data_IF_280708068777
#
_entry.id   IF_280708068777
#
_cell.length_a   1.000
_cell.length_b   1.000
_cell.length_c   1.000
_cell.angle_alpha   90.00
_cell.angle_beta   90.00
_cell.angle_gamma   90.00
#
_symmetry.space_group_name_H-M   'P 1'
#
loop_
_entity.id
_entity.type
_entity.pdbx_description
1 polymer ?
#
# COMPACT_ATOMS: atom_id res chain seq x y z
N UNK A 1 -78.79 -45.53 18.41
CA UNK A 1 -77.38 -45.92 18.23
C UNK A 1 -76.79 -45.27 17.61
N UNK A 2 -77.48 -45.40 16.00
CA UNK A 2 -76.39 -44.89 15.02
C UNK A 2 -76.54 -43.59 14.34
N UNK A 3 -77.60 -42.76 14.91
CA UNK A 3 -77.12 -41.56 14.66
C UNK A 3 -76.04 -40.51 15.38
N UNK A 4 -75.65 -41.29 16.64
CA UNK A 4 -74.82 -40.54 17.44
C UNK A 4 -73.30 -41.37 17.03
N UNK A 5 -73.30 -42.42 16.10
CA UNK A 5 -71.79 -42.83 16.19
C UNK A 5 -71.43 -41.92 14.36
N UNK A 6 -72.83 -41.89 13.57
CA UNK A 6 -72.79 -40.89 12.43
C UNK A 6 -72.06 -39.67 12.45
N UNK A 7 -73.12 -38.97 13.76
CA UNK A 7 -72.28 -37.50 14.40
C UNK A 7 -71.02 -37.89 14.97
N UNK A 8 -70.30 -38.56 15.28
CA UNK A 8 -68.93 -38.13 15.85
C UNK A 8 -68.21 -38.91 14.94
N UNK A 9 -68.39 -39.89 13.82
CA UNK A 9 -67.58 -39.59 12.71
C UNK A 9 -67.47 -38.65 11.63
N UNK A 10 -68.51 -37.77 10.76
CA UNK A 10 -68.64 -36.42 10.77
C UNK A 10 -67.91 -36.03 11.65
N UNK A 11 -67.80 -35.02 13.20
CA UNK A 11 -67.03 -34.36 13.85
C UNK A 11 -65.88 -34.78 13.81
N UNK A 12 -65.28 -36.23 13.48
CA UNK A 12 -64.08 -36.25 13.27
C UNK A 12 -63.56 -35.78 12.07
N UNK A 13 -64.34 -36.19 11.23
CA UNK A 13 -63.90 -35.82 9.87
C UNK A 13 -63.43 -34.46 9.53
N UNK A 14 -64.50 -33.46 10.28
CA UNK A 14 -64.56 -32.38 10.21
C UNK A 14 -62.94 -31.62 10.49
N UNK A 15 -62.80 -32.30 11.86
CA UNK A 15 -61.65 -31.96 12.68
C UNK A 15 -59.95 -32.43 11.56
N UNK A 16 -60.47 -33.58 11.13
CA UNK A 16 -59.37 -34.08 10.11
C UNK A 16 -59.13 -32.70 9.15
N UNK A 17 -60.35 -32.97 8.34
CA UNK A 17 -60.37 -31.68 7.51
C UNK A 17 -59.89 -30.35 8.06
N UNK A 18 -60.14 -30.13 8.86
CA UNK A 18 -59.56 -28.47 9.75
C UNK A 18 -57.88 -28.52 10.07
N UNK A 19 -57.31 -29.64 10.07
CA UNK A 19 -55.80 -29.88 10.11
C UNK A 19 -55.37 -29.98 8.98
N UNK A 20 -55.35 -30.70 7.83
CA UNK A 20 -55.34 -30.90 6.75
C UNK A 20 -55.04 -29.40 5.89
N UNK A 21 -56.37 -28.40 6.05
CA UNK A 21 -56.60 -27.38 5.85
C UNK A 21 -55.55 -26.32 6.80
N UNK A 22 -55.10 -26.36 7.86
CA UNK A 22 -53.83 -25.66 8.77
C UNK A 22 -52.19 -26.16 8.05
N UNK A 23 -52.06 -27.58 8.03
CA UNK A 23 -51.40 -28.11 7.21
C UNK A 23 -50.80 -27.65 5.81
N UNK A 24 -51.80 -27.37 5.37
CA UNK A 24 -51.38 -26.98 3.41
C UNK A 24 -51.32 -25.61 3.77
N UNK A 25 -51.96 -24.54 4.27
CA UNK A 25 -51.32 -23.12 4.57
C UNK A 25 -50.06 -23.19 4.79
N UNK A 26 -49.69 -23.94 6.57
CA UNK A 26 -48.14 -23.85 6.99
C UNK A 26 -47.09 -24.25 5.57
N UNK A 27 -47.72 -25.22 4.51
CA UNK A 27 -46.58 -26.02 3.79
C UNK A 27 -46.63 -24.63 2.40
N UNK A 28 -47.94 -24.10 1.79
CA UNK A 28 -47.95 -22.77 1.07
C UNK A 28 -46.82 -21.86 1.83
N UNK A 29 -47.25 -21.05 3.18
CA UNK A 29 -46.18 -20.08 3.66
C UNK A 29 -44.91 -20.93 3.32
N UNK A 30 -44.17 -21.52 4.47
CA UNK A 30 -42.85 -22.76 3.94
C UNK A 30 -42.53 -22.67 2.37
N UNK A 31 -42.89 -22.88 1.70
CA UNK A 31 -42.72 -22.82 -0.11
C UNK A 31 -42.44 -21.64 -0.41
N UNK A 32 -43.41 -20.36 -0.27
CA UNK A 32 -42.93 -19.17 -0.33
C UNK A 32 -41.90 -18.57 0.26
N UNK A 33 -41.87 -19.15 1.57
CA UNK A 33 -40.10 -18.39 2.38
C UNK A 33 -39.33 -18.92 1.50
N UNK A 34 -39.36 -20.80 1.33
CA UNK A 34 -38.46 -21.16 0.61
C UNK A 34 -38.06 -20.34 -0.92
N UNK A 35 -38.76 -20.03 -1.79
CA UNK A 35 -38.65 -19.11 -3.03
C UNK A 35 -37.94 -17.79 -2.87
N UNK A 36 -38.69 -17.22 -1.69
CA UNK A 36 -38.21 -16.08 -1.31
C UNK A 36 -36.84 -16.04 -1.04
N UNK A 37 -35.95 -17.10 0.01
CA UNK A 37 -34.93 -16.97 -0.22
C UNK A 37 -33.45 -17.29 -1.24
N UNK A 38 -34.13 -18.45 -1.87
CA UNK A 38 -33.35 -18.33 -3.17
C UNK A 38 -33.34 -17.90 -3.87
N UNK A 39 -34.78 -16.94 -4.24
CA UNK A 39 -34.28 -15.45 -4.69
C UNK A 39 -33.57 -14.62 -4.37
N UNK A 40 -33.33 -14.17 -3.12
CA UNK A 40 -32.79 -13.05 -2.61
C UNK A 40 -30.98 -13.78 -2.39
N UNK A 41 -31.19 -14.97 -2.43
CA UNK A 41 -29.72 -15.58 -2.86
C UNK A 41 -29.19 -15.45 -3.82
N UNK A 42 -29.96 -15.95 -5.12
CA UNK A 42 -29.65 -15.62 -6.27
C UNK A 42 -29.33 -13.88 -6.50
N UNK A 43 -30.42 -13.24 -5.91
CA UNK A 43 -29.66 -11.55 -6.30
C UNK A 43 -27.99 -10.92 -5.89
N UNK A 44 -27.86 -12.15 -4.48
CA UNK A 44 -26.79 -11.85 -4.16
C UNK A 44 -25.48 -12.30 -4.99
N UNK A 45 -25.54 -13.38 -5.18
CA UNK A 45 -24.87 -14.43 -6.17
C UNK A 45 -24.79 -13.38 -7.56
N UNK A 46 -25.98 -12.88 -8.20
CA UNK A 46 -25.67 -12.18 -9.24
C UNK A 46 -24.69 -10.77 -8.89
N UNK A 47 -25.16 -9.88 -7.84
CA UNK A 47 -24.31 -8.95 -7.55
C UNK A 47 -22.82 -8.70 -6.98
N UNK A 48 -22.47 -10.07 -6.24
CA UNK A 48 -21.04 -10.78 -6.28
C UNK A 48 -20.20 -10.71 -7.40
N UNK A 49 -21.40 -11.62 -8.43
CA UNK A 49 -20.23 -11.81 -9.94
C UNK A 49 -20.45 -10.73 -10.35
N UNK A 50 -21.21 -9.31 -10.54
CA UNK A 50 -20.93 -8.31 -11.25
C UNK A 50 -19.85 -7.36 -10.86
N UNK A 51 -19.56 -7.44 -8.95
CA UNK A 51 -18.18 -6.93 -8.73
C UNK A 51 -17.72 -7.14 -8.83
N UNK A 52 -16.98 -8.64 -9.10
CA UNK A 52 -16.39 -9.30 -9.50
C UNK A 52 -16.15 -8.84 -10.62
N UNK A 53 -16.32 -9.16 -11.49
CA UNK A 53 -16.02 -8.32 -13.04
C UNK A 53 -15.84 -6.82 -13.58
N UNK A 54 -15.95 -5.92 -12.38
CA UNK A 54 -16.19 -4.66 -12.27
C UNK A 54 -14.58 -4.33 -11.45
N UNK A 55 -13.81 -5.69 -10.74
CA UNK A 55 -12.62 -5.20 -10.17
C UNK A 55 -11.48 -5.83 -11.00
N UNK A 56 -12.34 -7.03 -12.20
CA UNK A 56 -10.97 -7.52 -13.13
C UNK A 56 -10.92 -6.65 -14.10
N UNK A 57 -12.34 -5.41 -14.61
CA UNK A 57 -12.08 -4.61 -15.24
C UNK A 57 -11.12 -2.99 -15.17
N UNK A 58 -11.68 -2.89 -13.25
CA UNK A 58 -10.49 -2.06 -13.06
C UNK A 58 -8.76 -2.04 -12.76
N UNK A 59 -8.83 -3.71 -12.82
CA UNK A 59 -7.48 -4.29 -12.83
C UNK A 59 -6.65 -3.95 -13.94
N UNK A 60 -7.07 -4.39 -14.91
CA UNK A 60 -7.40 -4.03 -16.46
C UNK A 60 -6.57 -3.01 -17.07
N UNK A 61 -7.48 -2.18 -16.43
CA UNK A 61 -7.66 -0.57 -16.84
C UNK A 61 -5.98 -0.14 -15.58
N UNK A 62 -5.48 -0.14 -14.84
CA UNK A 62 -4.66 0.26 -13.68
C UNK A 62 -3.22 -0.22 -14.75
N UNK A 63 -3.32 -2.38 -14.95
CA UNK A 63 -2.79 -2.19 -15.58
C UNK A 63 -1.69 -1.48 -16.69
N UNK A 64 -2.80 -1.17 -17.58
CA UNK A 64 -2.48 -0.40 -19.03
C UNK A 64 -2.01 1.07 -18.28
N UNK A 65 -2.58 1.76 -17.51
CA UNK A 65 -2.00 2.89 -17.12
C UNK A 65 -0.67 2.86 -16.44
N UNK A 66 -0.41 2.07 -15.97
CA UNK A 66 1.11 1.45 -15.09
C UNK A 66 2.03 1.34 -16.75
N UNK A 67 1.81 0.51 -17.27
CA UNK A 67 2.19 0.04 -18.67
C UNK A 67 2.83 1.88 -19.51
N UNK A 68 1.58 2.29 -19.56
CA UNK A 68 1.62 3.47 -20.26
C UNK A 68 2.75 4.83 -19.03
N UNK A 69 2.31 4.50 -17.93
CA UNK A 69 3.45 5.74 -17.13
C UNK A 69 4.98 5.15 -16.87
N UNK A 70 5.14 3.60 -17.22
CA UNK A 70 6.37 2.71 -17.55
C UNK A 70 7.00 3.53 -18.93
N UNK A 71 6.07 4.11 -19.97
CA UNK A 71 6.51 3.98 -21.22
C UNK A 71 6.90 5.02 -21.35
N UNK A 72 5.91 6.45 -20.69
CA UNK A 72 6.16 7.93 -20.24
C UNK A 72 7.40 8.10 -19.57
N UNK A 73 7.89 7.63 -18.32
CA UNK A 73 9.08 7.44 -17.81
C UNK A 73 10.49 7.12 -18.83
N UNK A 74 10.20 6.01 -19.49
CA UNK A 74 11.47 5.60 -20.48
C UNK A 74 11.64 6.61 -21.54
N UNK A 75 10.55 7.14 -21.54
CA UNK A 75 10.91 7.94 -22.83
C UNK A 75 11.12 9.42 -22.71
N UNK A 76 10.57 9.85 -21.21
CA UNK A 76 11.24 11.12 -20.16
C UNK A 76 12.72 10.59 -20.09
N UNK A 77 13.42 9.82 -19.64
CA UNK A 77 14.61 9.19 -19.44
C UNK A 77 15.68 9.19 -21.10
N UNK A 78 14.76 8.78 -21.93
CA UNK A 78 15.46 8.18 -23.49
C UNK A 78 15.87 10.81 -23.93
N UNK A 79 14.73 11.18 -23.16
CA UNK A 79 14.72 12.79 -24.31
C UNK A 79 15.19 13.33 -23.31
N UNK A 80 15.59 13.06 -21.38
CA UNK A 80 16.59 13.80 -20.94
C UNK A 80 17.84 13.17 -20.55
N UNK A 81 17.93 11.70 -21.97
CA UNK A 81 19.25 11.08 -22.55
C UNK A 81 20.05 11.93 -23.42
N UNK A 82 19.35 12.05 -24.13
CA UNK A 82 19.19 12.72 -25.74
C UNK A 82 19.71 14.26 -25.60
N UNK A 83 18.34 14.87 -24.76
CA UNK A 83 18.69 16.74 -24.47
C UNK A 83 19.30 16.95 -23.61
N UNK A 84 19.99 16.18 -22.43
CA UNK A 84 20.99 16.44 -21.77
C UNK A 84 22.81 16.59 -22.50
N UNK A 85 22.69 18.07 -22.80
CA UNK A 85 24.74 18.50 -23.22
C UNK A 85 25.23 17.55 -21.54
N UNK A 86 26.03 16.72 -22.35
CA UNK A 86 27.02 16.35 -21.25
C UNK A 86 27.63 17.52 -20.82
N UNK A 87 26.67 17.97 -19.36
CA UNK A 87 26.48 19.44 -18.63
C UNK A 87 27.81 18.91 -17.83
N UNK A 88 29.27 19.41 -17.68
CA UNK A 88 29.80 20.04 -17.11
C UNK A 88 28.90 20.70 -16.03
N UNK A 89 28.70 20.05 -14.96
CA UNK A 89 27.69 20.53 -13.39
C UNK A 89 28.11 21.70 -13.13
N UNK A 90 27.41 22.55 -13.52
CA UNK A 90 27.48 24.31 -13.11
C UNK A 90 28.44 24.13 -11.63
N UNK A 91 29.21 24.43 -11.01
CA UNK A 91 29.99 24.29 -10.01
C UNK A 91 28.83 24.91 -8.99
N UNK A 92 27.64 25.74 -9.29
CA UNK A 92 27.17 26.51 -8.09
C UNK A 92 25.31 25.87 -8.07
N UNK A 93 25.14 24.88 -8.55
CA UNK A 93 23.98 24.26 -8.84
C UNK A 93 23.79 22.51 -7.52
N UNK A 94 25.29 22.19 -7.70
CA UNK A 94 25.68 20.72 -6.59
C UNK A 94 25.31 21.32 -5.33
N UNK A 95 23.87 21.64 -4.64
CA UNK A 95 24.01 21.63 -3.40
C UNK A 95 23.31 20.05 -2.50
N UNK A 96 23.61 19.41 -3.19
CA UNK A 96 24.58 18.19 -2.70
C UNK A 96 25.09 17.42 -1.47
N UNK A 97 26.66 17.71 -1.39
CA UNK A 97 27.57 17.92 -0.24
C UNK A 97 27.35 18.94 0.03
N UNK A 98 26.92 18.79 1.54
CA UNK A 98 27.45 20.48 2.09
C UNK A 98 29.09 20.85 2.07
N UNK A 99 29.56 21.75 1.35
CA UNK A 99 31.16 22.09 1.49
C UNK A 99 31.19 22.16 3.06
N UNK A 100 32.25 21.46 3.91
CA UNK A 100 32.77 21.65 5.03
C UNK A 100 32.94 23.03 5.68
N UNK A 101 32.85 23.43 6.65
CA UNK A 101 32.95 25.19 6.65
C UNK A 101 34.81 25.48 6.77
N UNK A 102 35.20 24.54 6.54
CA UNK A 102 37.20 24.83 6.15
C UNK A 102 37.27 25.03 5.12
N UNK A 103 36.08 24.04 4.13
CA UNK A 103 36.51 24.60 2.61
C UNK A 103 35.59 26.09 2.14
N UNK A 104 34.28 25.87 2.48
CA UNK A 104 33.83 27.44 2.47
C UNK A 104 35.12 29.00 2.94
N UNK A 105 35.71 28.61 3.93
CA UNK A 105 36.35 29.78 4.80
C UNK A 105 37.51 29.65 3.69
N UNK A 106 38.15 28.94 3.30
CA UNK A 106 39.47 28.87 2.51
C UNK A 106 39.02 29.32 1.20
N UNK A 107 37.63 29.18 0.39
CA UNK A 107 37.37 29.59 -1.20
C UNK A 107 37.62 31.09 -0.41
N UNK A 108 36.55 31.23 0.52
CA UNK A 108 36.66 33.10 0.90
C UNK A 108 37.77 33.76 1.50
N UNK A 109 38.69 33.06 1.47
CA UNK A 109 40.60 33.82 1.69
C UNK A 109 41.46 33.63 0.40
N UNK A 110 40.50 32.67 -0.59
CA UNK A 110 41.74 32.56 -1.29
C UNK A 110 41.90 33.70 -2.62
N UNK A 111 43.32 34.04 -2.68
CA UNK A 111 42.97 35.12 -3.90
C UNK A 111 44.15 34.76 -4.85
N UNK A 112 44.69 33.93 -4.38
CA UNK A 112 45.71 33.41 -6.42
C UNK A 112 45.40 32.08 -6.89
N UNK A 113 45.73 32.19 -8.29
CA UNK A 113 45.34 31.90 -8.80
C UNK A 113 45.91 30.18 -8.47
N UNK A 114 46.97 29.60 -7.62
CA UNK A 114 47.37 28.68 -7.38
C UNK A 114 46.16 28.08 -6.09
N UNK A 115 46.15 29.08 -5.46
CA UNK A 115 45.30 28.79 -4.11
C UNK A 115 44.29 28.23 -4.76
N UNK A 116 43.33 28.85 -5.62
CA UNK A 116 41.81 28.37 -6.31
C UNK A 116 42.14 26.92 -6.97
N UNK A 117 43.42 26.69 -7.87
CA UNK A 117 43.76 25.25 -8.06
C UNK A 117 43.90 24.26 -7.21
N UNK A 118 44.49 24.95 -5.79
CA UNK A 118 44.65 23.31 -4.90
C UNK A 118 42.91 23.39 -4.58
N UNK A 119 42.55 24.88 -3.71
CA UNK A 119 40.77 24.29 -3.39
C UNK A 119 40.03 23.27 -4.44
N UNK A 120 40.24 23.28 -5.89
CA UNK A 120 39.65 23.05 -6.44
C UNK A 120 40.25 21.32 -6.51
N UNK A 121 40.88 20.97 -5.56
CA UNK A 121 41.65 19.53 -5.58
C UNK A 121 40.63 19.10 -4.44
N UNK A 122 40.82 19.51 -3.58
CA UNK A 122 40.18 19.24 -1.99
C UNK A 122 38.72 19.61 -2.30
N UNK A 123 38.02 20.39 -2.94
CA UNK A 123 36.50 20.45 -2.95
C UNK A 123 36.16 18.99 -4.13
N UNK A 124 37.44 18.63 -5.11
CA UNK A 124 37.29 17.34 -5.69
C UNK A 124 37.06 15.92 -5.02
N UNK A 125 38.47 15.56 -3.88
CA UNK A 125 38.45 14.43 -3.06
C UNK A 125 37.00 14.83 -2.47
N UNK A 126 37.06 15.85 -1.38
CA UNK A 126 35.78 15.98 -0.08
C UNK A 126 34.09 15.39 -1.33
N UNK A 127 33.83 15.82 -2.37
CA UNK A 127 32.83 15.71 -3.15
C UNK A 127 32.90 13.78 -3.48
N UNK A 128 34.02 13.27 -3.85
CA UNK A 128 34.42 11.93 -4.05
C UNK A 128 34.32 10.95 -2.56
N UNK A 129 34.82 11.62 -1.76
CA UNK A 129 34.73 10.91 -0.38
C UNK A 129 33.01 11.09 0.39
N UNK A 130 32.35 12.03 0.43
CA UNK A 130 31.12 12.20 0.56
C UNK A 130 30.18 11.39 -0.24
N UNK A 131 30.54 11.07 -1.54
CA UNK A 131 29.76 10.10 -2.65
C UNK A 131 30.27 9.15 -2.10
N UNK A 132 31.23 8.05 -1.88
CA UNK A 132 31.49 6.76 -1.61
C UNK A 132 31.08 6.88 -0.10
N UNK A 133 30.95 7.76 1.22
CA UNK A 133 30.45 7.43 2.23
C UNK A 133 28.64 6.67 1.84
N UNK A 134 27.97 7.53 1.05
CA UNK A 134 26.51 7.60 0.49
C UNK A 134 26.24 6.64 -0.17
N UNK A 135 27.20 5.87 -0.95
CA UNK A 135 27.05 4.47 -1.22
C UNK A 135 27.17 3.54 -0.15
N UNK A 136 28.25 3.66 0.19
CA UNK A 136 28.46 2.39 1.68
C UNK A 136 26.98 2.48 2.42
N UNK A 137 26.61 3.25 2.83
CA UNK A 137 25.24 3.95 3.77
C UNK A 137 24.43 3.25 2.75
N UNK A 138 23.98 3.32 1.55
CA UNK A 138 22.76 3.19 1.05
C UNK A 138 23.11 1.18 0.85
N UNK A 139 24.20 0.63 0.53
CA UNK A 139 24.79 -0.92 0.83
C UNK A 139 24.05 -1.30 2.45
N UNK A 140 24.66 -0.49 3.19
CA UNK A 140 23.79 -0.94 4.40
C UNK A 140 22.39 -1.05 5.02
N UNK A 141 21.65 0.06 4.34
CA UNK A 141 20.57 0.18 4.45
C UNK A 141 19.30 -0.90 4.13
N UNK A 142 20.13 -1.03 2.58
CA UNK A 142 19.63 -2.37 2.17
C UNK A 142 19.46 -3.47 1.98
N UNK A 143 20.69 -3.80 2.66
CA UNK A 143 21.00 -4.72 3.75
C UNK A 143 20.43 -5.10 4.71
N UNK A 144 19.91 -3.89 5.79
CA UNK A 144 19.12 -3.75 6.49
C UNK A 144 17.84 -4.18 6.17
N UNK A 145 17.35 -3.74 5.08
CA UNK A 145 15.83 -3.75 5.04
C UNK A 145 15.82 -5.11 4.68
N UNK A 146 16.49 -6.09 4.14
CA UNK A 146 16.29 -7.60 3.95
C UNK A 146 16.52 -7.81 5.20
N UNK A 147 17.15 -7.45 5.62
CA UNK A 147 17.17 -8.34 6.74
C UNK A 147 16.01 -8.15 8.12
N UNK A 148 15.35 -6.63 7.82
CA UNK A 148 14.13 -6.65 8.59
C UNK A 148 13.00 -7.85 7.66
N UNK A 149 12.53 -7.57 6.31
CA UNK A 149 11.97 -8.18 5.54
C UNK A 149 12.00 -9.76 5.96
N UNK A 150 13.12 -10.70 6.07
CA UNK A 150 13.38 -11.67 6.29
C UNK A 150 12.94 -11.97 7.84
N UNK A 151 12.82 -11.26 8.76
CA UNK A 151 11.76 -11.53 10.20
C UNK A 151 11.04 -11.51 10.31
N UNK A 152 10.10 -12.77 10.52
CA UNK A 152 8.76 -12.37 10.39
C UNK A 152 8.18 -11.59 11.87
N UNK A 153 7.56 -10.66 11.41
CA UNK A 153 6.84 -9.86 11.83
C UNK A 153 6.56 -10.52 13.54
N UNK A 154 6.54 -9.73 14.51
CA UNK A 154 6.51 -10.22 15.66
C UNK A 154 5.30 -10.30 15.99
N UNK A 155 5.03 -11.73 15.65
CA UNK A 155 3.51 -11.61 15.99
C UNK A 155 3.03 -11.33 16.88
N UNK A 156 2.22 -10.37 17.02
CA UNK A 156 1.16 -9.58 18.40
C UNK A 156 0.51 -11.04 18.34
N UNK A 157 0.62 -11.03 20.08
CA UNK A 157 -0.25 -12.69 20.55
C UNK A 157 -1.95 -12.45 20.17
N UNK A 158 -1.63 -12.74 18.90
CA UNK A 158 -3.55 -12.54 18.27
C UNK A 158 -3.51 -14.18 18.01
N UNK A 159 -4.59 -14.73 18.48
CA UNK A 159 -5.06 -16.14 18.27
C UNK A 159 -5.51 -15.81 16.31
N UNK A 160 -4.84 -16.81 15.62
CA UNK A 160 -5.35 -16.96 14.85
C UNK A 160 -6.61 -17.85 14.28
N UNK A 161 -7.98 -16.87 14.45
CA UNK A 161 -8.83 -17.32 14.32
C UNK A 161 -9.22 -17.33 12.68
N UNK A 162 -9.27 -18.59 12.39
CA UNK A 162 -9.67 -18.83 10.84
C UNK A 162 -10.95 -18.20 10.32
N UNK A 163 -11.08 -17.14 10.18
CA UNK A 163 -12.56 -16.15 9.54
C UNK A 163 -12.47 -16.53 8.25
N UNK A 164 -13.49 -17.30 7.58
CA UNK A 164 -13.65 -17.08 6.33
C UNK A 164 -13.66 -15.70 5.85
N UNK A 165 -12.98 -15.53 4.19
CA UNK A 165 -12.40 -14.24 3.64
C UNK A 165 -13.49 -13.07 3.52
N UNK A 166 -14.79 -13.92 3.20
CA UNK A 166 -16.25 -12.86 3.64
C UNK A 166 -16.74 -12.14 4.52
N UNK A 167 -15.75 -12.53 5.53
CA UNK A 167 -16.37 -11.64 7.14
C UNK A 167 -15.28 -10.79 7.29
N UNK A 168 -14.24 -10.58 6.76
CA UNK A 168 -13.45 -9.63 7.19
C UNK A 168 -13.23 -8.36 6.61
N UNK A 169 -13.30 -7.31 7.50
CA UNK A 169 -12.95 -6.01 8.24
C UNK A 169 -12.50 -5.31 6.46
N UNK A 170 -13.22 -4.18 5.84
CA UNK A 170 -12.19 -3.89 4.72
C UNK A 170 -10.68 -3.89 5.19
N UNK A 171 -10.60 -2.82 6.27
CA UNK A 171 -9.03 -2.42 6.68
C UNK A 171 -8.13 -3.51 6.76
N UNK A 172 -8.58 -4.90 7.27
CA UNK A 172 -7.76 -6.28 7.31
C UNK A 172 -7.55 -6.68 5.92
N UNK A 173 -8.34 -6.76 4.62
CA UNK A 173 -8.40 -6.65 3.50
C UNK A 173 -7.55 -6.00 2.83
N UNK A 174 -6.94 -4.65 3.11
CA UNK A 174 -5.93 -3.98 2.57
C UNK A 174 -4.82 -4.33 2.87
N UNK A 175 -4.80 -4.62 4.57
CA UNK A 175 -3.42 -5.45 5.13
C UNK A 175 -3.14 -6.65 4.67
N UNK A 176 -4.05 -7.47 4.81
CA UNK A 176 -3.64 -9.12 3.67
C UNK A 176 -3.31 -8.97 1.98
N UNK A 177 -3.60 -7.77 1.47
CA UNK A 177 -3.16 -8.01 0.18
C UNK A 177 -1.61 -6.78 0.26
N UNK A 178 -1.79 -5.77 1.21
CA UNK A 178 -0.07 -5.24 1.24
C UNK A 178 1.31 -6.29 1.76
N UNK A 179 0.41 -6.85 2.88
CA UNK A 179 1.38 -8.05 2.94
C UNK A 179 1.70 -9.35 2.06
N UNK A 180 0.67 -9.68 1.24
CA UNK A 180 0.94 -10.38 -0.34
C UNK A 180 2.13 -9.69 -1.14
N UNK A 181 1.52 -8.66 -1.18
CA UNK A 181 1.88 -8.06 -2.27
C UNK A 181 3.65 -7.76 -1.86
N UNK A 182 4.18 -6.90 -0.64
CA UNK A 182 5.40 -7.30 0.41
C UNK A 182 6.15 -8.45 -0.06
N UNK A 183 5.51 -9.51 0.57
CA UNK A 183 6.39 -10.81 -0.18
C UNK A 183 6.53 -11.23 -1.15
N UNK A 184 5.73 -10.78 -2.56
CA UNK A 184 5.92 -10.79 -3.38
C UNK A 184 7.34 -10.23 -4.30
N UNK A 185 7.55 -8.87 -3.48
CA UNK A 185 8.40 -7.64 -3.60
C UNK A 185 9.88 -8.35 -3.04
N UNK A 186 9.81 -9.25 -1.92
CA UNK A 186 11.15 -10.03 -1.08
C UNK A 186 11.41 -11.34 -1.89
N UNK A 187 10.57 -11.95 -2.40
CA UNK A 187 10.86 -12.76 -3.24
C UNK A 187 11.33 -12.77 -4.61
N UNK A 188 10.66 -11.83 -5.50
CA UNK A 188 11.95 -11.36 -6.38
C UNK A 188 13.32 -10.83 -6.48
N UNK A 189 13.92 -9.85 -5.37
CA UNK A 189 14.60 -9.71 -4.86
C UNK A 189 15.59 -10.92 -4.45
N UNK A 190 15.11 -12.47 -3.73
CA UNK A 190 16.39 -13.12 -3.43
C UNK A 190 15.92 -13.85 -4.67
N UNK A 191 15.40 -14.00 -5.56
CA UNK A 191 15.30 -14.27 -7.15
C UNK A 191 16.58 -13.70 -8.22
N UNK A 192 17.05 -12.31 -7.66
CA UNK A 192 17.88 -12.22 -8.46
C UNK A 192 17.67 -10.35 -8.84
N UNK A 193 16.27 -9.85 -8.98
CA UNK A 193 15.83 -8.59 -9.86
C UNK A 193 16.70 -7.40 -8.63
N UNK A 194 17.77 -7.18 -9.09
CA UNK A 194 18.31 -5.76 -8.18
C UNK A 194 17.77 -4.92 -8.33
N UNK A 195 16.81 -4.66 -8.80
CA UNK A 195 16.04 -3.21 -8.72
C UNK A 195 14.27 -3.31 -7.61
N UNK A 196 14.19 -4.51 -7.04
CA UNK A 196 12.87 -4.49 -6.46
C UNK A 196 12.45 -3.97 -5.44
N UNK A 197 13.55 -4.07 -4.37
CA UNK A 197 13.41 -3.28 -3.09
C UNK A 197 14.51 -2.05 -3.26
N UNK A 198 15.26 -1.79 -4.39
CA UNK A 198 15.92 -0.50 -4.27
C UNK A 198 15.28 0.59 -4.52
N UNK A 199 14.00 0.43 -4.68
CA UNK A 199 12.63 1.52 -4.73
C UNK A 199 12.06 1.89 -3.81
N UNK A 200 11.98 1.06 -2.36
CA UNK A 200 11.67 1.33 -1.21
C UNK A 200 13.07 1.80 -0.30
N UNK A 201 14.64 1.51 -0.72
CA UNK A 201 15.25 2.21 -0.24
C UNK A 201 15.29 3.20 -0.21
N UNK A 202 15.39 4.61 0.68
CA UNK A 202 15.42 5.78 0.39
C UNK A 202 16.52 5.94 -0.62
N UNK A 203 16.68 6.82 -1.86
CA UNK A 203 18.07 7.25 -2.38
C UNK A 203 19.02 7.83 -1.39
N UNK A 204 19.71 7.48 -1.29
CA UNK A 204 20.90 7.63 -0.48
C UNK A 204 21.39 9.05 -0.92
N UNK A 205 20.70 10.12 -0.11
CA UNK A 205 21.29 11.51 0.38
C UNK A 205 20.63 11.63 1.95
N UNK A 206 21.25 10.93 2.73
CA UNK A 206 20.82 11.39 4.05
C UNK A 206 21.15 12.44 4.85
N UNK A 207 19.97 12.96 5.60
CA UNK A 207 19.20 12.79 6.50
C UNK A 207 18.06 13.41 7.34
N UNK A 208 17.40 14.14 6.18
CA UNK A 208 15.92 14.30 6.06
C UNK A 208 15.37 14.28 4.71
N UNK A 209 15.90 14.53 3.96
CA UNK A 209 14.93 14.81 2.41
C UNK A 209 13.91 14.13 2.16
N UNK A 210 13.94 12.62 2.15
CA UNK A 210 13.36 11.53 1.91
C UNK A 210 11.58 11.60 2.64
N UNK A 211 11.85 12.03 3.85
CA UNK A 211 10.56 12.47 4.67
C UNK A 211 9.98 13.79 3.98
N UNK A 212 10.61 14.43 3.23
CA UNK A 212 10.13 16.03 2.71
C UNK A 212 9.67 16.02 1.84
N UNK A 213 9.76 14.93 0.49
CA UNK A 213 9.53 14.75 -0.82
C UNK A 213 8.45 13.39 -0.95
N UNK A 214 8.34 12.68 -0.17
CA UNK A 214 7.30 11.34 0.00
C UNK A 214 6.56 10.80 0.90
N UNK A 215 6.84 11.63 2.00
CA UNK A 215 6.15 11.23 3.49
C UNK A 215 4.56 11.91 3.75
N UNK A 216 3.59 11.18 3.68
CA UNK A 216 2.68 11.75 3.71
C UNK A 216 2.25 11.91 5.53
N UNK A 217 2.81 13.22 5.83
CA UNK A 217 2.41 13.41 7.06
C UNK A 217 0.97 13.99 7.03
N UNK A 218 0.68 13.05 7.81
CA UNK A 218 -1.30 13.17 7.96
C UNK A 218 -0.97 15.24 8.52
N UNK A 219 -2.22 15.56 7.78
CA UNK A 219 -2.19 16.89 8.38
C UNK A 219 -2.93 17.00 10.13
N UNK A 220 -1.57 17.26 10.72
CA UNK A 220 -2.44 17.68 12.53
C UNK A 220 -2.50 19.52 11.72
N UNK A 221 -3.70 19.57 11.74
CA UNK A 221 -4.22 20.70 11.70
C UNK A 221 -3.84 21.28 13.54
N UNK A 222 -3.06 22.52 13.51
CA UNK A 222 -2.81 22.82 14.42
C UNK A 222 -3.48 24.25 13.96
N UNK A 223 -3.78 25.36 14.85
CA UNK A 223 -4.60 26.28 14.50
C UNK A 223 -3.73 27.45 15.06
N UNK A 224 -4.24 28.34 13.66
CA UNK A 224 -3.46 29.53 12.98
C UNK A 224 -2.31 30.07 13.78
N UNK A 225 -2.65 30.08 15.30
CA UNK A 225 -1.58 30.91 16.37
C UNK A 225 -1.03 30.11 17.20
N UNK A 226 -0.43 29.60 17.15
CA UNK A 226 0.12 28.36 18.53
C UNK A 226 2.06 29.36 18.71
N UNK A 227 1.73 29.82 20.38
CA UNK A 227 2.92 30.74 20.16
C UNK A 227 4.30 29.87 20.48
N UNK A 228 5.50 30.54 20.55
CA UNK A 228 6.53 29.84 20.75
C UNK A 228 6.85 29.15 22.14
N UNK A 229 6.11 29.50 23.07
CA UNK A 229 6.19 28.91 24.71
C UNK A 229 5.30 27.38 24.46
N UNK A 230 4.42 26.96 23.98
CA UNK A 230 3.87 25.63 23.84
C UNK A 230 5.18 24.92 22.93
N UNK A 231 5.98 25.48 22.67
CA UNK A 231 7.32 24.34 22.05
C UNK A 231 8.13 23.58 22.80
N UNK A 232 8.08 23.99 24.12
CA UNK A 232 9.37 23.82 25.08
C UNK A 232 8.58 23.13 26.42
N UNK A 233 7.38 21.78 26.46
CA UNK A 233 6.83 21.34 27.78
C UNK A 233 7.49 19.74 27.17
N UNK A 234 8.69 19.81 26.98
CA UNK A 234 9.56 17.98 28.06
C UNK A 234 9.91 18.47 28.85
#
# INVERSE_FOLDING_TARGET
>A
MISRHVHNEEVCDHRVNELDLQIARTDQTRHWNQLHRAHCQAIEEDARAQRAREVCAMKALAAEELLLLRDFRSLREEVVRRNKPLFTLSSSTSTIIPAPPEILAARATASTETDHRRLARVEREHAEHMRSLQLLDYVYDRKRMMADALQPRANSALVEVDVADKELPAERVVQLAGDELWRQIVQQQLQGDPESIALLVPPSNSPPAALRYFGNSRPVSMPAFASSVDRNLQ
#
